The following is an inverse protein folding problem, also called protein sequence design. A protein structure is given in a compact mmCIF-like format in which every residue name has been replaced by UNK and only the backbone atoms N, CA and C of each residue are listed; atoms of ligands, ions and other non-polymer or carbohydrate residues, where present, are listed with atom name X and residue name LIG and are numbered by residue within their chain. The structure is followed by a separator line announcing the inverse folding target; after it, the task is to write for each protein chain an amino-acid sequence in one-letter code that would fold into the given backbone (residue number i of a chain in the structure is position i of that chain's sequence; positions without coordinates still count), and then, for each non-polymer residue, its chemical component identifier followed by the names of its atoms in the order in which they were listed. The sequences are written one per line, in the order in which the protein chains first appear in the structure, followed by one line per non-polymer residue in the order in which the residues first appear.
data_IF_137524195386
#
_entry.id   IF_137524195386
#
_cell.length_a   1.000
_cell.length_b   1.000
_cell.length_c   1.000
_cell.angle_alpha   90.00
_cell.angle_beta   90.00
_cell.angle_gamma   90.00
#
_symmetry.space_group_name_H-M   'P 1'
#
loop_
_entity.id
_entity.type
_entity.pdbx_description
1 polymer ?
#
# COMPACT_ATOMS: atom_id res chain seq x y z
N UNK A 1 27.86 -56.83 -54.16
CA UNK A 1 29.33 -56.27 -53.72
C UNK A 1 30.22 -56.41 -55.31
N UNK A 2 30.09 -56.01 -56.66
CA UNK A 2 30.95 -55.99 -57.40
C UNK A 2 31.74 -55.28 -57.85
N UNK A 3 31.61 -53.82 -57.32
CA UNK A 3 32.29 -52.39 -57.34
C UNK A 3 33.75 -52.60 -56.75
N UNK A 4 33.89 -53.02 -55.05
CA UNK A 4 35.22 -52.91 -54.69
C UNK A 4 36.01 -54.25 -54.95
N UNK A 5 35.60 -54.82 -55.73
CA UNK A 5 36.41 -56.22 -56.69
C UNK A 5 37.53 -55.43 -57.88
N UNK A 6 37.51 -54.46 -58.40
CA UNK A 6 37.43 -53.78 -59.41
C UNK A 6 38.71 -52.54 -58.55
N UNK A 7 38.76 -52.45 -57.33
CA UNK A 7 39.88 -51.69 -56.72
C UNK A 7 39.21 -50.32 -56.49
N UNK A 8 37.95 -49.88 -56.59
CA UNK A 8 36.85 -48.86 -56.15
C UNK A 8 37.15 -48.76 -54.31
N UNK A 9 38.07 -47.53 -53.61
CA UNK A 9 37.82 -47.35 -52.20
C UNK A 9 36.05 -47.18 -51.96
N UNK A 10 35.72 -47.68 -50.77
CA UNK A 10 33.90 -47.07 -50.33
C UNK A 10 33.97 -45.96 -49.99
N UNK A 11 35.23 -45.14 -49.68
CA UNK A 11 35.11 -43.51 -49.25
C UNK A 11 36.01 -42.38 -49.72
N UNK A 12 36.39 -42.75 -51.14
CA UNK A 12 37.29 -42.36 -52.31
C UNK A 12 36.24 -40.79 -52.73
N UNK A 13 35.54 -40.32 -52.19
CA UNK A 13 35.43 -38.60 -52.19
C UNK A 13 36.82 -37.38 -52.38
N UNK A 14 37.30 -37.65 -53.47
CA UNK A 14 38.56 -36.56 -53.42
C UNK A 14 37.64 -35.06 -52.79
N UNK A 15 38.50 -34.20 -52.17
CA UNK A 15 37.80 -33.13 -51.64
C UNK A 15 38.44 -31.46 -52.68
N UNK A 16 39.09 -32.17 -53.73
CA UNK A 16 40.04 -30.80 -54.21
C UNK A 16 39.17 -30.42 -55.66
N UNK A 17 37.92 -30.18 -56.33
CA UNK A 17 37.95 -29.64 -57.03
C UNK A 17 36.36 -28.45 -56.31
N UNK A 18 37.23 -27.61 -56.19
CA UNK A 18 35.87 -26.29 -56.08
C UNK A 18 36.23 -25.59 -57.34
N UNK A 19 34.69 -25.77 -58.74
CA UNK A 19 34.44 -24.48 -59.24
C UNK A 19 33.68 -23.30 -58.84
N UNK A 20 33.84 -22.69 -58.53
CA UNK A 20 33.57 -21.19 -58.27
C UNK A 20 34.09 -20.86 -57.04
N UNK A 21 34.60 -19.85 -57.11
CA UNK A 21 35.26 -19.21 -56.08
C UNK A 21 34.24 -17.92 -55.20
N UNK A 22 34.30 -17.98 -53.75
CA UNK A 22 34.94 -17.43 -52.50
C UNK A 22 34.76 -18.27 -51.01
N UNK A 23 36.64 -18.57 -51.35
CA UNK A 23 36.35 -18.83 -49.83
C UNK A 23 36.41 -17.69 -49.07
N UNK A 24 35.51 -17.78 -48.04
CA UNK A 24 34.99 -17.36 -46.41
C UNK A 24 35.52 -18.36 -45.58
N UNK A 25 36.92 -18.34 -45.00
CA UNK A 25 37.35 -19.52 -44.01
C UNK A 25 36.56 -19.83 -43.23
N UNK A 26 36.32 -20.97 -42.99
CA UNK A 26 35.91 -21.53 -41.67
C UNK A 26 36.82 -21.34 -41.05
N UNK A 27 37.24 -20.96 -39.98
CA UNK A 27 38.10 -21.37 -38.84
C UNK A 27 37.16 -22.14 -37.59
N UNK A 28 37.10 -23.14 -37.59
CA UNK A 28 37.25 -23.79 -36.61
C UNK A 28 38.16 -23.48 -35.48
N UNK A 29 37.84 -22.53 -34.70
CA UNK A 29 38.08 -22.09 -33.34
C UNK A 29 37.24 -22.53 -32.24
N UNK A 30 38.31 -23.99 -31.50
CA UNK A 30 37.48 -24.33 -30.16
C UNK A 30 36.50 -24.12 -29.54
N UNK A 31 35.80 -24.46 -29.03
CA UNK A 31 34.84 -24.67 -27.91
C UNK A 31 35.26 -24.73 -26.51
N UNK A 32 35.91 -23.42 -26.58
CA UNK A 32 36.86 -23.16 -25.04
C UNK A 32 36.49 -21.31 -24.85
N UNK A 33 35.69 -20.95 -24.56
CA UNK A 33 36.24 -19.48 -24.36
C UNK A 33 35.98 -18.41 -25.31
N UNK A 34 34.52 -17.86 -25.47
CA UNK A 34 34.26 -16.52 -25.98
C UNK A 34 33.06 -16.02 -25.07
N UNK A 35 33.19 -14.84 -24.29
CA UNK A 35 32.15 -14.59 -23.09
C UNK A 35 31.51 -13.49 -23.92
N UNK A 36 30.86 -13.51 -25.07
CA UNK A 36 30.14 -12.69 -26.17
C UNK A 36 29.30 -13.37 -27.05
N UNK A 37 28.14 -13.98 -26.41
CA UNK A 37 26.66 -14.08 -26.96
C UNK A 37 25.68 -14.79 -26.19
N UNK A 38 25.41 -14.06 -25.49
CA UNK A 38 23.99 -14.41 -24.81
C UNK A 38 22.95 -12.94 -24.99
N UNK A 39 22.08 -12.63 -26.14
CA UNK A 39 21.09 -12.15 -25.64
C UNK A 39 20.43 -12.73 -24.29
N UNK A 40 20.99 -12.45 -23.16
CA UNK A 40 19.95 -12.85 -21.93
C UNK A 40 19.52 -11.50 -22.18
N UNK A 41 18.01 -11.26 -22.42
CA UNK A 41 17.22 -10.08 -21.99
C UNK A 41 17.63 -10.26 -20.36
N UNK A 42 18.76 -8.92 -20.35
CA UNK A 42 18.43 -8.55 -18.91
C UNK A 42 17.51 -7.99 -18.60
N UNK A 43 16.77 -8.82 -18.01
CA UNK A 43 15.25 -8.39 -17.62
C UNK A 43 16.21 -7.07 -16.30
N UNK A 44 15.38 -5.42 -16.52
CA UNK A 44 15.97 -4.73 -15.76
C UNK A 44 16.40 -5.73 -14.00
N UNK A 45 17.87 -5.72 -13.91
CA UNK A 45 17.24 -6.00 -12.36
C UNK A 45 16.61 -5.25 -11.11
N UNK A 46 15.48 -6.12 -10.39
CA UNK A 46 14.47 -5.25 -9.97
C UNK A 46 15.34 -4.60 -8.86
N UNK A 47 15.14 -3.07 -8.96
CA UNK A 47 16.34 -2.44 -8.03
C UNK A 47 15.57 -2.96 -6.43
N UNK A 48 16.74 -2.87 -5.88
CA UNK A 48 16.43 -3.13 -3.91
C UNK A 48 15.16 -2.81 -3.75
N UNK A 49 14.32 -3.33 -3.19
CA UNK A 49 12.96 -2.68 -2.30
C UNK A 49 13.59 -1.42 -1.43
N UNK A 50 12.79 -0.68 -1.52
CA UNK A 50 12.97 0.25 -0.58
C UNK A 50 12.71 -0.42 0.96
N UNK A 51 13.67 -0.40 1.64
CA UNK A 51 13.47 -1.02 3.25
C UNK A 51 12.68 -0.79 3.82
N UNK A 52 12.27 0.38 4.37
CA UNK A 52 11.62 1.22 4.67
C UNK A 52 9.91 0.79 4.23
N UNK A 53 9.39 0.88 2.74
CA UNK A 53 8.25 0.53 2.21
C UNK A 53 8.56 -1.52 2.52
N UNK A 54 9.47 -2.20 2.39
CA UNK A 54 9.78 -3.54 3.11
C UNK A 54 9.11 -3.83 4.21
N UNK A 55 9.51 -3.01 5.39
CA UNK A 55 9.64 -2.70 6.63
C UNK A 55 7.90 -2.71 7.13
N UNK A 56 7.34 -1.40 6.33
CA UNK A 56 6.08 -1.32 6.72
C UNK A 56 5.04 -2.10 6.20
N UNK A 57 5.67 -2.85 5.15
CA UNK A 57 5.02 -3.90 4.46
C UNK A 57 4.34 -5.18 5.70
N UNK A 58 5.64 -5.56 6.08
CA UNK A 58 5.63 -6.58 7.23
C UNK A 58 5.34 -6.45 8.75
N UNK A 59 5.19 -5.05 8.91
CA UNK A 59 4.23 -4.70 10.47
C UNK A 59 3.35 -4.05 9.86
N UNK A 60 2.19 -4.56 8.79
CA UNK A 60 0.71 -3.94 8.50
C UNK A 60 -0.22 -4.91 9.81
N UNK A 61 -1.15 -4.69 10.46
CA UNK A 61 -1.23 -5.47 11.30
C UNK A 61 -2.74 -6.37 10.68
N UNK A 62 -2.14 -7.58 11.04
CA UNK A 62 -3.47 -8.37 10.69
C UNK A 62 -5.00 -7.90 10.57
N UNK A 63 -5.77 -8.63 9.69
CA UNK A 63 -7.12 -8.11 9.60
C UNK A 63 -7.91 -8.53 11.23
N UNK A 64 -8.70 -7.38 11.65
CA UNK A 64 -10.12 -7.71 12.56
C UNK A 64 -11.23 -7.64 11.86
N UNK A 65 -12.10 -8.55 12.50
CA UNK A 65 -13.36 -8.77 12.45
C UNK A 65 -14.62 -7.79 12.84
N UNK A 66 -15.20 -7.56 12.12
CA UNK A 66 -15.99 -5.78 13.19
C UNK A 66 -17.14 -7.16 14.06
N UNK A 67 -17.61 -8.46 14.16
CA UNK A 67 -18.21 -8.75 14.95
C UNK A 67 -19.74 -8.45 15.26
N UNK A 68 -20.76 -7.79 14.29
CA UNK A 68 -22.02 -7.18 14.58
C UNK A 68 -22.58 -8.42 15.53
N UNK A 69 -23.28 -7.76 16.43
CA UNK A 69 -24.06 -9.02 17.43
C UNK A 69 -25.45 -9.48 16.52
N UNK A 70 -25.42 -10.80 16.41
CA UNK A 70 -26.49 -11.32 15.73
C UNK A 70 -28.14 -11.12 16.36
N UNK A 71 -27.92 -10.89 17.83
CA UNK A 71 -29.15 -11.37 18.57
C UNK A 71 -29.73 -9.88 18.14
N UNK A 72 -28.65 -8.77 18.34
CA UNK A 72 -29.69 -7.39 17.94
C UNK A 72 -30.21 -7.17 16.73
N UNK A 73 -31.60 -6.42 16.71
CA UNK A 73 -32.09 -5.86 15.52
C UNK A 73 -31.20 -5.27 14.89
N UNK A 74 -31.19 -4.63 13.33
CA UNK A 74 -30.70 -3.78 12.89
C UNK A 74 -31.25 -2.50 12.88
N UNK A 75 -30.60 -1.81 12.76
CA UNK A 75 -30.56 -0.71 13.66
C UNK A 75 -29.44 0.38 13.26
N UNK A 76 -29.83 1.80 13.12
CA UNK A 76 -28.41 2.92 13.38
C UNK A 76 -28.03 2.76 14.42
N UNK A 77 -28.62 2.31 15.64
CA UNK A 77 -27.47 2.37 16.92
C UNK A 77 -26.52 1.35 16.84
N UNK A 78 -27.27 0.25 16.53
CA UNK A 78 -26.54 -1.42 16.41
C UNK A 78 -25.30 -0.74 15.20
N UNK A 79 -25.37 -0.42 14.11
CA UNK A 79 -24.15 -0.08 12.95
C UNK A 79 -23.44 0.67 13.83
N UNK A 80 -23.85 1.77 14.44
CA UNK A 80 -22.68 3.06 14.90
C UNK A 80 -22.04 2.34 15.62
N UNK A 81 -22.96 1.68 16.94
CA UNK A 81 -22.12 0.59 17.83
C UNK A 81 -21.06 0.09 17.32
N UNK A 82 -21.45 -0.85 16.04
CA UNK A 82 -20.41 -2.18 15.70
C UNK A 82 -19.54 -1.15 14.74
N UNK A 83 -19.47 -0.05 14.38
CA UNK A 83 -18.35 0.73 14.03
C UNK A 83 -17.43 1.24 15.48
N UNK A 84 -18.08 1.84 16.08
CA UNK A 84 -17.48 2.10 17.38
C UNK A 84 -16.56 1.34 18.20
N UNK A 85 -17.30 -0.41 18.13
CA UNK A 85 -16.28 -1.49 18.49
C UNK A 85 -15.26 -1.59 17.84
N UNK A 86 -15.46 -1.90 16.47
CA UNK A 86 -14.63 -2.21 15.29
C UNK A 86 -12.88 -0.92 15.66
N UNK A 87 -14.05 0.67 15.80
CA UNK A 87 -12.17 1.08 15.57
C UNK A 87 -11.69 1.21 17.02
N UNK A 88 -12.44 0.89 18.07
CA UNK A 88 -11.97 0.98 19.05
C UNK A 88 -10.21 -0.29 19.16
N UNK A 89 -11.02 -1.05 18.61
CA UNK A 89 -9.79 -2.56 18.46
C UNK A 89 -8.89 -1.90 17.47
N UNK A 90 -9.01 -1.32 16.58
CA UNK A 90 -8.20 -0.89 15.77
C UNK A 90 -7.47 0.01 16.26
N UNK A 91 -7.64 0.64 16.70
CA UNK A 91 -6.99 1.97 17.92
C UNK A 91 -5.84 1.55 18.33
N UNK A 92 -6.06 0.01 19.22
CA UNK A 92 -5.19 -0.67 20.00
C UNK A 92 -3.92 -1.14 18.66
N UNK A 93 -4.13 -1.48 17.48
CA UNK A 93 -3.61 -1.87 16.64
C UNK A 93 -2.60 -1.27 15.98
N UNK A 94 -3.18 -0.30 15.59
CA UNK A 94 -2.39 1.19 14.88
C UNK A 94 -1.63 1.69 16.04
N UNK A 95 -1.52 1.80 17.72
CA UNK A 95 -0.54 1.84 18.57
C UNK A 95 0.60 1.13 18.33
N UNK A 96 0.26 -0.10 18.59
CA UNK A 96 1.30 -1.49 18.41
C UNK A 96 1.73 -1.01 16.87
N UNK A 97 1.22 -0.77 16.06
CA UNK A 97 1.90 -0.49 14.49
C UNK A 97 3.06 0.75 14.54
N UNK A 98 2.73 1.55 14.96
CA UNK A 98 3.30 3.25 15.19
C UNK A 98 4.44 3.00 15.29
N UNK A 99 4.59 2.37 16.47
CA UNK A 99 6.02 1.68 16.94
C UNK A 99 7.39 1.10 16.57
N UNK A 100 6.39 0.53 14.87
CA UNK A 100 7.62 -0.29 13.71
C UNK A 100 8.04 1.15 12.87
N UNK A 101 7.31 2.14 13.18
CA UNK A 101 7.64 3.07 11.76
C UNK A 101 9.12 3.67 12.33
N UNK A 102 10.05 3.87 11.29
CA UNK A 102 11.76 3.93 11.53
C UNK A 102 11.27 5.21 12.05
N UNK A 103 12.13 5.59 13.40
CA UNK A 103 12.01 7.06 14.14
C UNK A 103 11.11 7.38 14.97
N UNK A 104 9.90 6.45 14.53
CA UNK A 104 8.61 7.11 15.63
C UNK A 104 8.80 6.75 16.84
N UNK A 105 9.34 6.07 17.41
CA UNK A 105 9.39 5.08 18.78
C UNK A 105 10.63 6.28 19.79
N UNK A 106 11.36 6.80 18.76
CA UNK A 106 12.25 7.72 19.62
C UNK A 106 12.54 8.85 19.61
N UNK A 107 10.49 9.68 19.16
CA UNK A 107 10.24 10.88 19.70
C UNK A 107 9.86 10.40 21.29
N UNK A 108 9.59 12.03 22.03
CA UNK A 108 9.23 11.97 23.19
C UNK A 108 7.84 10.97 23.13
N UNK A 109 7.52 10.94 24.41
CA UNK A 109 6.02 9.95 24.55
C UNK A 109 5.02 11.15 23.67
N UNK A 110 5.22 12.28 24.45
CA UNK A 110 4.21 13.68 23.98
C UNK A 110 4.10 13.66 22.67
N UNK A 111 5.24 13.40 22.06
CA UNK A 111 4.81 13.92 20.19
C UNK A 111 4.33 12.58 19.39
N UNK A 112 4.44 11.12 20.23
CA UNK A 112 3.96 10.04 19.61
C UNK A 112 2.21 10.18 19.77
N UNK A 113 1.99 10.48 21.37
CA UNK A 113 0.67 10.62 21.62
C UNK A 113 0.40 11.49 20.70
N UNK A 114 0.98 12.51 20.32
CA UNK A 114 0.33 13.63 19.80
C UNK A 114 -0.23 14.08 18.15
N UNK A 115 0.96 13.18 17.66
CA UNK A 115 0.53 12.55 16.60
C UNK A 115 -0.33 11.54 16.08
N UNK A 116 -0.73 10.29 17.25
CA UNK A 116 -1.51 9.88 17.02
C UNK A 116 -2.93 10.12 17.05
N UNK A 117 -3.03 10.99 18.24
CA UNK A 117 -4.34 11.79 18.33
C UNK A 117 -4.70 12.75 17.26
N UNK A 118 -3.81 13.37 16.50
CA UNK A 118 -4.23 14.15 15.45
C UNK A 118 -4.20 13.28 14.06
N UNK A 119 -3.51 11.45 13.99
CA UNK A 119 -3.69 11.18 12.46
C UNK A 119 -4.82 9.76 12.64
N UNK A 120 -5.60 9.25 14.03
CA UNK A 120 -6.17 8.18 14.09
C UNK A 120 -7.28 8.07 13.27
N UNK A 121 -7.90 8.84 12.86
CA UNK A 121 -9.37 8.43 11.89
C UNK A 121 -8.41 8.80 10.54
N UNK A 122 -7.97 9.21 10.14
CA UNK A 122 -6.74 9.10 8.79
C UNK A 122 -6.18 8.01 8.25
N UNK A 123 -6.03 7.29 9.50
CA UNK A 123 -5.50 6.04 9.05
C UNK A 123 -6.92 5.05 9.22
N UNK A 124 -7.52 4.83 10.29
CA UNK A 124 -8.86 4.09 9.81
C UNK A 124 -9.40 4.31 8.61
N UNK A 125 -9.57 5.89 8.00
CA UNK A 125 -10.36 5.73 6.92
C UNK A 125 -9.47 5.62 5.96
N UNK A 126 -8.28 5.45 5.84
CA UNK A 126 -7.16 4.92 4.57
C UNK A 126 -7.41 3.52 4.99
N UNK A 127 -7.57 3.05 5.51
CA UNK A 127 -7.87 1.50 6.03
C UNK A 127 -8.79 1.10 5.27
N UNK A 128 -10.46 0.97 5.35
CA UNK A 128 -11.17 0.83 4.94
C UNK A 128 -11.12 1.51 3.45
N UNK A 129 -10.99 2.25 2.92
CA UNK A 129 -10.21 2.62 1.58
C UNK A 129 -9.51 1.95 0.64
N UNK A 130 -8.52 0.96 1.43
CA UNK A 130 -7.63 0.52 0.73
C UNK A 130 -8.27 -0.73 0.91
N UNK A 131 -9.14 -1.33 1.86
CA UNK A 131 -10.27 -2.89 1.92
C UNK A 131 -10.88 -2.96 0.29
N UNK A 132 -11.76 -1.63 0.24
CA UNK A 132 -12.66 -1.77 -0.64
C UNK A 132 -12.38 -0.95 -2.53
N UNK A 133 -11.10 -1.31 -2.14
CA UNK A 133 -10.55 -0.99 -3.64
C UNK A 133 -10.71 -2.14 -4.79
N UNK A 134 -11.87 -3.25 -4.40
CA UNK A 134 -11.88 -4.19 -5.03
C UNK A 134 -13.84 -4.43 -5.34
N UNK A 135 -14.39 -3.20 -4.83
CA UNK A 135 -15.44 -3.62 -4.33
C UNK A 135 -15.71 -2.53 -5.36
N UNK A 136 -17.61 -2.17 -5.31
CA UNK A 136 -18.09 -1.36 -6.43
C UNK A 136 -19.17 -0.83 -5.34
N UNK A 137 -18.96 0.69 -5.04
CA UNK A 137 -20.05 1.28 -3.80
C UNK A 137 -20.15 0.82 -2.75
N UNK A 138 -19.39 -0.01 -2.35
CA UNK A 138 -19.39 -0.61 -0.96
C UNK A 138 -18.03 -0.28 0.26
N UNK A 139 -18.33 -0.42 1.03
CA UNK A 139 -17.39 0.04 1.74
C UNK A 139 -16.78 -0.91 2.85
N UNK A 140 -15.85 -1.98 2.92
CA UNK A 140 -15.66 -2.75 3.59
C UNK A 140 -14.67 -2.26 5.20
N UNK A 141 -15.50 -1.81 5.99
CA UNK A 141 -15.19 -1.96 7.35
C UNK A 141 -14.64 -2.87 7.95
N UNK A 142 -14.79 -4.12 7.63
CA UNK A 142 -14.11 -5.38 7.95
C UNK A 142 -14.78 -6.63 7.02
N UNK A 143 -14.06 -7.51 6.83
CA UNK A 143 -14.63 -8.57 6.25
C UNK A 143 -15.81 -9.37 6.47
N UNK A 144 -16.47 -9.20 7.33
CA UNK A 144 -17.46 -9.30 7.78
C UNK A 144 -18.80 -8.17 8.22
N UNK A 145 -17.98 -7.22 7.68
CA UNK A 145 -19.11 -5.80 7.45
C UNK A 145 -18.51 -4.93 6.93
N UNK A 146 -19.59 -4.98 5.46
CA UNK A 146 -19.79 -4.21 4.15
C UNK A 146 -20.54 -3.34 4.24
N UNK A 147 -20.48 -2.05 4.18
CA UNK A 147 -21.49 -0.96 4.34
C UNK A 147 -21.98 -0.56 2.37
N UNK A 148 -22.96 -1.16 2.06
CA UNK A 148 -23.59 -0.45 0.89
C UNK A 148 -24.55 0.82 1.13
N UNK A 149 -24.72 1.36 0.01
CA UNK A 149 -25.43 2.85 0.17
C UNK A 149 -26.73 3.04 0.81
N UNK A 150 -27.32 2.10 1.42
CA UNK A 150 -28.53 1.90 2.39
C UNK A 150 -28.50 1.31 3.32
N UNK A 151 -27.13 0.61 3.49
CA UNK A 151 -26.65 0.20 5.00
C UNK A 151 -26.26 1.90 5.60
N UNK A 152 -25.44 2.48 4.48
CA UNK A 152 -25.07 4.01 4.79
C UNK A 152 -26.54 5.28 5.47
N UNK A 153 -27.31 5.06 4.74
CA UNK A 153 -28.47 5.64 5.11
C UNK A 153 -28.96 5.57 6.09
N UNK A 154 -28.92 4.27 6.55
CA UNK A 154 -29.72 3.95 7.70
C UNK A 154 -29.02 4.07 8.69
N UNK A 155 -28.05 4.70 8.94
CA UNK A 155 -26.65 4.27 10.40
C UNK A 155 -26.25 6.15 9.80
N UNK A 156 -27.39 6.62 9.00
CA UNK A 156 -26.75 8.40 8.93
C UNK A 156 -25.76 8.71 8.47
N UNK A 157 -24.85 7.93 7.95
CA UNK A 157 -23.76 8.09 7.06
C UNK A 157 -23.40 8.06 5.69
N UNK A 158 -24.04 8.26 5.23
CA UNK A 158 -24.48 8.45 3.73
C UNK A 158 -23.13 9.31 3.23
N UNK A 159 -23.47 10.61 3.39
CA UNK A 159 -22.42 11.83 3.21
C UNK A 159 -20.99 11.55 3.48
N UNK A 160 -20.60 10.49 4.68
CA UNK A 160 -19.37 10.53 5.05
C UNK A 160 -19.02 9.44 4.07
N UNK A 161 -20.04 8.73 4.17
CA UNK A 161 -19.75 7.09 3.62
C UNK A 161 -19.21 7.53 1.72
N UNK A 162 -19.88 8.98 1.30
CA UNK A 162 -19.90 9.00 -0.03
C UNK A 162 -18.77 9.92 -0.23
N UNK A 163 -18.13 10.48 0.77
CA UNK A 163 -16.79 10.97 0.63
C UNK A 163 -15.56 10.14 0.83
N UNK A 164 -15.85 8.98 1.50
CA UNK A 164 -14.78 7.70 1.90
C UNK A 164 -14.60 7.30 0.40
N UNK A 165 -15.55 6.61 -0.56
CA UNK A 165 -16.15 6.45 -1.44
C UNK A 165 -15.32 7.57 -2.77
N UNK A 166 -15.40 8.77 -2.33
CA UNK A 166 -14.57 9.46 -3.80
C UNK A 166 -13.09 9.14 -3.28
N UNK A 167 -12.43 8.74 -2.04
CA UNK A 167 -11.34 8.53 -2.10
C UNK A 167 -11.00 7.18 -2.32
N UNK A 168 -11.73 6.20 -1.94
CA UNK A 168 -11.75 4.41 -3.16
C UNK A 168 -12.18 4.42 -4.36
N UNK A 169 -13.01 5.70 -5.63
CA UNK A 169 -12.35 6.00 -6.32
C UNK A 169 -11.29 6.77 -7.02
N UNK A 170 -10.42 7.30 -6.01
CA UNK A 170 -9.48 7.92 -6.66
C UNK A 170 -8.48 7.26 -6.67
N UNK A 171 -8.18 6.47 -5.59
CA UNK A 171 -6.76 5.24 -5.61
C UNK A 171 -7.08 4.03 -6.68
N UNK A 172 -8.51 3.85 -6.45
CA UNK A 172 -9.01 2.70 -7.83
C UNK A 172 -8.25 3.37 -9.13
N UNK A 173 -8.38 4.52 -9.50
CA UNK A 173 -8.26 4.94 -10.64
C UNK A 173 -6.74 5.20 -10.54
N UNK A 174 -5.93 5.29 -9.70
CA UNK A 174 -4.44 5.43 -9.55
C UNK A 174 -3.56 3.97 -9.82
N UNK A 175 -4.97 3.23 -8.94
CA UNK A 175 -4.39 1.81 -9.31
C UNK A 175 -3.25 1.73 -7.66
N UNK A 176 -4.13 2.11 -6.97
CA UNK A 176 -3.18 1.91 -5.15
C UNK A 176 -2.65 0.80 -4.92
N UNK A 177 -1.37 0.40 -5.05
CA UNK A 177 -0.53 -0.90 -4.54
C UNK A 177 -0.52 -0.70 -3.02
N UNK A 178 -0.35 -2.21 -2.31
CA UNK A 178 0.07 -2.41 -0.89
C UNK A 178 0.83 -1.58 -0.45
N UNK A 179 1.99 -1.29 -1.18
CA UNK A 179 4.02 -0.78 -0.72
C UNK A 179 3.23 0.93 -0.39
N UNK A 180 2.51 1.48 -1.50
CA UNK A 180 2.24 2.71 -1.41
C UNK A 180 1.51 2.91 -0.44
N UNK A 181 -0.26 1.91 -0.09
CA UNK A 181 -0.77 2.49 0.99
C UNK A 181 -0.45 2.31 2.35
N UNK A 182 0.93 1.06 2.60
CA UNK A 182 1.58 1.48 4.15
C UNK A 182 1.95 2.57 4.39
N UNK A 183 2.57 2.95 2.95
CA UNK A 183 3.55 4.18 3.46
C UNK A 183 3.28 5.37 3.55
N UNK A 184 1.68 5.70 2.97
CA UNK A 184 1.29 6.73 3.16
C UNK A 184 -0.04 6.59 4.18
N UNK A 185 0.03 5.58 4.99
CA UNK A 185 -0.41 5.53 6.21
C UNK A 185 0.64 6.26 7.15
N UNK A 186 1.86 5.88 7.09
CA UNK A 186 2.94 5.62 8.11
C UNK A 186 2.99 7.75 7.62
N UNK A 187 3.08 8.30 6.24
CA UNK A 187 3.27 9.62 5.85
C UNK A 187 2.29 10.45 6.82
N UNK A 188 0.79 9.85 6.86
CA UNK A 188 -0.56 10.50 7.39
C UNK A 188 0.00 10.59 9.05
N UNK A 189 0.50 9.03 9.64
CA UNK A 189 0.91 9.95 11.10
C UNK A 189 1.92 10.89 11.17
N UNK A 190 2.69 10.88 10.64
CA UNK A 190 3.83 11.80 10.84
C UNK A 190 3.29 13.31 10.31
N UNK A 191 2.65 13.58 9.41
CA UNK A 191 2.20 14.57 8.46
C UNK A 191 0.43 15.34 8.97
N UNK A 192 0.35 14.71 10.43
CA UNK A 192 -0.91 15.02 11.06
C UNK A 192 -1.59 16.24 11.18
N UNK A 193 -0.41 17.45 11.32
CA UNK A 193 -0.65 18.92 11.30
C UNK A 193 -1.02 19.09 13.19
N UNK A 194 -0.59 17.73 13.90
CA UNK A 194 -0.61 18.17 15.26
C UNK A 194 0.11 19.94 15.48
N UNK A 195 -0.48 20.65 16.68
CA UNK A 195 -0.30 21.75 17.32
C UNK A 195 0.48 22.00 18.38
N UNK A 196 0.73 20.41 18.80
CA UNK A 196 1.30 20.24 20.05
C UNK A 196 2.52 19.55 20.21
N UNK A 197 3.09 19.33 19.37
CA UNK A 197 4.91 19.28 19.00
C UNK A 197 5.78 19.63 19.41
N UNK A 198 6.63 19.08 20.52
CA UNK A 198 7.47 19.76 21.33
C UNK A 198 9.15 19.23 20.73
N UNK A 199 9.30 18.38 19.59
CA UNK A 199 10.36 18.45 19.35
C UNK A 199 10.13 18.41 17.17
N UNK A 200 10.07 19.63 16.66
CA UNK A 200 9.50 20.05 15.42
C UNK A 200 10.65 19.57 14.44
N UNK A 201 11.75 19.77 14.84
CA UNK A 201 12.82 18.93 14.42
C UNK A 201 12.44 17.61 13.85
N UNK A 202 12.56 17.00 14.60
CA UNK A 202 12.60 15.31 14.76
C UNK A 202 11.43 14.36 14.29
N UNK A 203 10.28 15.49 14.26
CA UNK A 203 9.16 15.48 13.33
C UNK A 203 9.55 15.62 11.98
N UNK A 204 10.06 16.61 11.74
CA UNK A 204 10.30 17.13 9.80
C UNK A 204 11.00 15.88 9.61
N UNK A 205 12.03 15.27 10.43
CA UNK A 205 12.81 14.60 10.25
C UNK A 205 12.18 13.30 9.63
N UNK A 206 11.40 12.78 10.35
CA UNK A 206 10.56 11.57 10.38
C UNK A 206 9.19 11.64 9.34
N UNK A 207 8.85 12.84 8.90
CA UNK A 207 8.33 12.99 7.77
C UNK A 207 9.34 12.92 6.23
N UNK A 208 10.30 13.56 6.36
CA UNK A 208 11.76 13.72 5.18
C UNK A 208 12.06 12.40 4.81
N UNK A 209 11.85 10.83 6.26
CA UNK A 209 12.49 9.78 6.20
C UNK A 209 11.36 9.09 5.36
N UNK A 210 9.81 9.23 5.59
CA UNK A 210 8.90 8.57 4.85
C UNK A 210 8.38 8.97 3.54
N UNK A 211 9.12 10.39 3.40
CA UNK A 211 8.58 11.10 1.77
C UNK A 211 9.70 10.66 0.67
N UNK A 212 11.29 10.44 1.67
CA UNK A 212 12.19 9.88 0.48
C UNK A 212 11.74 8.53 0.45
N UNK A 213 11.37 7.62 1.23
CA UNK A 213 10.76 5.93 0.70
C UNK A 213 9.73 6.18 -0.03
N UNK A 214 8.89 6.56 0.26
CA UNK A 214 7.71 7.15 -1.14
C UNK A 214 8.67 7.68 -2.31
N UNK A 215 9.31 8.52 -2.28
CA UNK A 215 9.96 8.86 -3.51
C UNK A 215 10.73 7.92 -4.69
N UNK A 216 12.14 6.97 -3.56
CA UNK A 216 12.40 6.00 -3.96
C UNK A 216 11.94 4.70 -4.76
N UNK A 217 10.58 4.59 -3.89
CA UNK A 217 9.90 3.50 -4.26
C UNK A 217 9.40 4.05 -5.56
N UNK A 218 8.77 5.13 -6.45
CA UNK A 218 8.21 5.11 -6.83
C UNK A 218 9.29 5.39 -8.28
N UNK A 219 10.41 5.93 -7.88
CA UNK A 219 11.67 6.07 -9.08
C UNK A 219 12.13 4.88 -9.11
N UNK A 220 11.80 3.62 -8.56
CA UNK A 220 12.07 2.41 -8.61
C UNK A 220 11.34 1.33 -9.61
N UNK A 221 10.18 1.82 -9.33
CA UNK A 221 8.85 0.58 -9.55
C UNK A 221 7.61 1.45 -10.33
N UNK A 222 7.76 3.08 -10.20
CA UNK A 222 6.55 3.09 -11.61
C UNK A 222 7.64 4.41 -12.09
N UNK A 223 8.26 3.52 -13.14
CA UNK A 223 9.32 4.77 -14.44
C UNK A 223 8.61 5.23 -15.01
N UNK A 224 7.41 4.80 -15.50
CA UNK A 224 6.34 5.58 -16.36
C UNK A 224 5.63 6.37 -16.10
N UNK A 225 5.73 6.94 -14.79
CA UNK A 225 5.10 8.33 -14.03
C UNK A 225 6.14 8.64 -13.30
N UNK A 226 7.17 9.55 -13.50
CA UNK A 226 8.11 9.84 -12.37
C UNK A 226 7.50 11.25 -11.39
N UNK A 227 5.99 11.34 -11.83
CA UNK A 227 4.96 12.18 -10.92
C UNK A 227 4.54 11.47 -9.85
N UNK A 228 4.27 9.82 -9.29
CA UNK A 228 3.66 9.19 -9.05
C UNK A 228 3.51 9.42 -7.60
N UNK A 229 4.55 9.72 -6.74
CA UNK A 229 4.95 9.90 -5.41
C UNK A 229 4.00 11.06 -5.36
N UNK A 230 4.05 12.81 -5.79
CA UNK A 230 3.21 13.66 -5.85
C UNK A 230 1.92 13.68 -5.82
N UNK A 231 1.25 12.47 -7.13
CA UNK A 231 -0.03 12.27 -7.08
C UNK A 231 -0.74 11.72 -6.24
N UNK A 232 0.64 10.95 -4.88
CA UNK A 232 -0.07 9.94 -4.02
C UNK A 232 0.04 11.30 -3.17
N UNK A 233 0.83 11.94 -2.55
CA UNK A 233 0.91 13.33 -1.43
C UNK A 233 -0.59 14.22 -1.84
N UNK A 234 -0.93 14.26 -2.93
CA UNK A 234 -1.71 15.10 -3.11
C UNK A 234 -3.00 14.76 -3.29
N UNK A 235 -3.49 13.05 -2.75
CA UNK A 235 -4.47 12.86 -1.94
C UNK A 235 -5.05 12.71 -0.80
N UNK A 236 -3.72 13.12 0.21
CA UNK A 236 -3.94 13.19 1.40
C UNK A 236 -4.88 14.85 1.43
N UNK A 237 -4.67 15.68 1.16
CA UNK A 237 -5.47 16.72 1.30
C UNK A 237 -7.43 16.26 1.31
N UNK A 238 -8.00 15.27 0.86
CA UNK A 238 -9.16 14.78 0.81
C UNK A 238 -9.48 13.59 1.88
N UNK A 239 -8.20 13.15 2.25
CA UNK A 239 -8.48 12.36 3.10
C UNK A 239 -8.11 12.93 4.78
N UNK A 240 -7.93 14.55 4.89
CA UNK A 240 -7.88 14.74 5.95
C UNK A 240 -9.50 15.34 5.83
N UNK A 241 -9.53 16.18 4.80
CA UNK A 241 -10.64 16.59 5.00
C UNK A 241 -12.19 15.62 5.19
N UNK A 242 -11.70 14.55 4.66
CA UNK A 242 -12.51 12.83 5.03
C UNK A 242 -12.69 12.79 6.80
N UNK A 243 -11.89 12.90 6.82
CA UNK A 243 -11.32 13.07 8.64
C UNK A 243 -11.77 13.38 9.45
N UNK A 244 -11.74 14.84 9.06
CA UNK A 244 -12.29 16.20 9.49
C UNK A 244 -13.75 15.89 9.72
N UNK A 245 -14.43 15.72 8.96
CA UNK A 245 -16.00 15.13 8.94
C UNK A 245 -16.45 14.54 9.71
N UNK A 246 -15.60 13.13 9.57
CA UNK A 246 -15.42 12.13 10.45
C UNK A 246 -15.43 12.22 11.55
N UNK A 247 -14.44 12.61 12.49
CA UNK A 247 -14.30 13.25 14.10
C UNK A 247 -15.46 14.16 14.17
N UNK A 248 -15.95 14.89 13.42
CA UNK A 248 -16.86 15.74 14.07
C UNK A 248 -18.05 14.97 13.97
N UNK A 249 -18.71 14.58 13.09
CA UNK A 249 -19.83 13.31 12.98
C UNK A 249 -20.03 12.89 13.99
N UNK A 250 -18.89 12.09 14.77
CA UNK A 250 -18.71 11.12 15.85
C UNK A 250 -18.67 11.81 17.18
N UNK A 251 -18.05 12.65 17.22
CA UNK A 251 -18.23 13.87 18.38
C UNK A 251 -19.55 14.13 18.50
N UNK A 252 -20.35 14.29 17.57
CA UNK A 252 -21.70 14.89 17.62
C UNK A 252 -23.05 13.83 18.05
N UNK A 253 -21.88 12.70 17.71
CA UNK A 253 -22.81 11.61 18.35
C UNK A 253 -22.59 10.87 19.57
N UNK A 254 -21.52 11.78 20.29
CA UNK A 254 -21.02 11.41 21.82
C UNK A 254 -21.90 12.18 22.09
N UNK A 255 -21.91 13.41 21.90
CA UNK A 255 -22.82 14.34 22.60
C UNK A 255 -24.47 13.95 22.88
N UNK A 256 -24.98 12.91 21.83
CA UNK A 256 -26.34 12.70 21.65
C UNK A 256 -26.27 11.80 22.48
N UNK A 257 -25.41 11.09 23.22
CA UNK A 257 -25.35 9.64 23.99
C UNK A 257 -25.95 8.67 23.64
N UNK A 258 -26.60 8.54 22.85
CA UNK A 258 -27.29 7.31 22.14
C UNK A 258 -26.54 5.61 21.95
N UNK A 259 -25.16 5.81 21.17
CA UNK A 259 -24.31 4.90 20.90
C UNK A 259 -23.30 4.52 22.16
N UNK A 260 -23.24 3.51 22.73
CA UNK A 260 -22.32 3.27 23.61
C UNK A 260 -20.46 3.60 22.99
N UNK A 261 -19.76 3.56 23.39
CA UNK A 261 -18.28 4.31 22.90
C UNK A 261 -17.33 3.89 24.09
N UNK A 262 -16.29 2.58 23.53
CA UNK A 262 -15.44 2.27 24.44
C UNK A 262 -14.26 3.99 24.61
N UNK A 263 -13.69 2.97 25.50
CA UNK A 263 -12.78 4.34 26.39
C UNK A 263 -11.46 5.09 25.70
N UNK A 264 -10.50 4.06 24.57
CA UNK A 264 -9.96 4.59 23.83
C UNK A 264 -9.94 5.33 22.57
N UNK A 265 -11.28 5.05 22.17
CA UNK A 265 -12.27 5.68 21.21
C UNK A 265 -12.23 7.04 21.59
N UNK A 266 -13.07 7.56 22.89
CA UNK A 266 -13.57 8.43 23.23
C UNK A 266 -12.29 9.38 23.94
N UNK A 267 -11.04 9.14 23.96
CA UNK A 267 -10.10 9.56 24.38
C UNK A 267 -9.49 10.30 23.25
N UNK A 268 -9.34 9.54 22.28
CA UNK A 268 -8.98 9.86 20.82
C UNK A 268 -9.66 10.79 20.49
N UNK A 269 -11.44 10.78 20.82
CA UNK A 269 -12.51 11.84 19.77
C UNK A 269 -12.24 12.83 20.52
N UNK A 270 -11.81 13.20 22.23
CA UNK A 270 -11.60 14.54 22.80
C UNK A 270 -10.76 14.99 22.89
N UNK A 271 -9.67 14.32 22.08
CA UNK A 271 -8.20 15.24 22.23
C UNK A 271 -8.03 16.05 20.82
N UNK A 272 -8.96 16.23 19.90
CA UNK A 272 -8.83 16.77 18.90
C UNK A 272 -9.97 18.06 18.91
N UNK A 273 -11.17 18.25 19.96
CA UNK A 273 -11.99 18.93 20.77
C UNK A 273 -11.47 20.15 21.64
#
# INVERSE_FOLDING_TARGET
MKCLKVGMLKEGVRLDRVRGGRQKYKRRIDAENSPYLNPQLVQPAKKPYNKIVSHLLVAEPEKIYAMPDPTVPDSDIKALTTLCDLADRELVVIIGWAKHIPGFSTLSLADQMSLLQSAWMEILILGVVYRSLSFEDELVYADDYIMDEDQSKLAGLLDLNNAILQLVKKYKSMKLEKEEFVTLKAIALANSDSMHIEDVEAVQKLQDVLHEALQDYEAGQHMEDPRRAGKMLMTLPLLRQTSTKAVQHFYNIKLEGKVPMHKLFLEMLEAKV
#
